data_IF_571886279790
#
_entry.id   IF_571886279790
#
_cell.length_a   1.000
_cell.length_b   1.000
_cell.length_c   1.000
_cell.angle_alpha   90.00
_cell.angle_beta   90.00
_cell.angle_gamma   90.00
#
_symmetry.space_group_name_H-M   'P 1'
#
loop_
_entity.id
_entity.type
_entity.pdbx_description
1 polymer ?
#
# COMPACT_ATOMS: atom_id res chain seq x y z
N UNK A 1 -5.06 14.06 -22.08
CA UNK A 1 -5.03 13.91 -21.07
C UNK A 1 -4.74 14.62 -19.81
N UNK A 2 -5.40 15.57 -18.97
CA UNK A 2 -4.32 16.16 -17.72
C UNK A 2 -4.38 15.32 -16.61
N UNK A 3 -2.68 15.48 -16.44
CA UNK A 3 -1.92 14.05 -15.34
C UNK A 3 -2.39 15.08 -14.38
N UNK A 4 -3.49 14.97 -13.59
CA UNK A 4 -3.31 15.76 -12.28
C UNK A 4 -1.66 14.91 -10.84
N UNK A 5 -1.42 15.75 -10.51
CA UNK A 5 -0.54 15.62 -9.43
C UNK A 5 -1.26 16.28 -8.30
N UNK A 6 -0.53 15.15 -7.15
CA UNK A 6 -1.36 15.69 -5.58
C UNK A 6 -0.66 17.15 -5.52
N UNK A 7 -2.31 18.11 -5.38
CA UNK A 7 -2.01 19.46 -5.59
C UNK A 7 -0.85 20.12 -4.49
N UNK A 8 -0.46 19.13 -3.20
CA UNK A 8 0.30 19.50 -2.26
C UNK A 8 1.27 20.70 -2.49
N UNK A 9 2.06 21.26 -2.09
CA UNK A 9 3.13 22.96 -2.34
C UNK A 9 3.92 22.44 -1.35
N UNK A 10 5.35 22.93 -1.88
CA UNK A 10 6.66 22.94 -0.84
C UNK A 10 6.20 23.34 0.31
N UNK A 11 5.82 24.71 0.10
CA UNK A 11 5.36 25.22 1.49
C UNK A 11 4.60 24.45 2.49
N UNK A 12 3.72 24.08 2.06
CA UNK A 12 2.62 23.01 3.47
C UNK A 12 3.86 22.06 3.85
N UNK A 13 4.74 21.48 2.69
CA UNK A 13 5.67 20.19 3.16
C UNK A 13 6.78 20.90 4.06
N UNK A 14 6.98 22.20 4.13
CA UNK A 14 8.32 22.63 5.16
C UNK A 14 7.34 23.56 6.68
N UNK A 15 5.99 23.75 6.67
CA UNK A 15 5.66 24.52 7.43
C UNK A 15 5.87 23.36 8.60
N UNK A 16 6.77 24.01 9.75
CA UNK A 16 7.03 23.71 10.55
C UNK A 16 6.21 22.47 11.73
N UNK A 17 4.63 23.34 11.88
CA UNK A 17 3.52 22.73 11.89
C UNK A 17 2.92 21.54 11.10
N UNK A 18 3.53 21.04 9.95
CA UNK A 18 2.88 20.29 9.18
C UNK A 18 3.14 18.82 9.67
N UNK A 19 1.82 17.83 9.88
CA UNK A 19 1.96 16.66 10.62
C UNK A 19 2.92 15.61 9.01
N UNK A 20 3.39 14.26 9.77
CA UNK A 20 4.46 14.00 8.99
C UNK A 20 3.78 13.72 7.63
N UNK A 21 2.61 12.99 7.30
CA UNK A 21 1.71 12.93 6.02
C UNK A 21 2.13 13.80 5.29
N UNK A 22 1.89 15.28 5.55
CA UNK A 22 1.81 15.96 4.75
C UNK A 22 3.14 16.16 4.19
N UNK A 23 4.47 16.23 5.23
CA UNK A 23 6.07 16.22 5.19
C UNK A 23 6.16 14.89 3.63
N UNK A 24 5.33 13.61 3.77
CA UNK A 24 5.78 12.56 3.13
C UNK A 24 5.30 12.98 1.60
N UNK A 25 3.88 13.66 1.63
CA UNK A 25 3.12 13.59 0.67
C UNK A 25 3.87 14.84 -0.39
N UNK A 26 3.93 15.95 0.00
CA UNK A 26 4.79 16.78 -0.21
C UNK A 26 6.15 16.37 -1.11
N UNK A 27 7.20 15.56 0.17
CA UNK A 27 8.21 15.01 -0.20
C UNK A 27 7.88 14.10 -1.97
N UNK A 28 7.19 12.85 -1.95
CA UNK A 28 7.13 12.41 -2.71
C UNK A 28 6.72 13.02 -4.29
N UNK A 29 5.84 14.18 -3.94
CA UNK A 29 5.40 14.72 -5.26
C UNK A 29 6.30 15.51 -5.87
N UNK A 30 7.62 16.42 -4.79
CA UNK A 30 8.54 17.44 -5.22
C UNK A 30 9.68 15.99 -5.85
N UNK A 31 9.41 14.96 -5.16
CA UNK A 31 10.76 14.14 -5.68
C UNK A 31 10.31 13.80 -7.27
N UNK A 32 8.74 13.54 -7.44
CA UNK A 32 8.50 12.79 -9.23
C UNK A 32 8.37 13.63 -9.92
N UNK A 33 8.09 15.12 -9.58
CA UNK A 33 8.55 16.15 -10.20
C UNK A 33 10.21 16.82 -10.79
N UNK A 34 10.94 16.32 -10.30
CA UNK A 34 12.64 16.07 -10.60
C UNK A 34 12.46 15.44 -11.29
N UNK A 35 12.01 14.03 -10.99
CA UNK A 35 12.60 12.52 -12.14
C UNK A 35 11.79 13.00 -13.39
N UNK A 36 10.71 14.11 -13.62
CA UNK A 36 10.52 14.34 -15.34
C UNK A 36 11.25 15.31 -15.63
N UNK A 37 11.31 16.73 -14.76
CA UNK A 37 12.58 17.81 -15.04
C UNK A 37 13.91 17.06 -15.56
N UNK A 38 14.36 15.82 -14.76
CA UNK A 38 15.59 15.48 -15.32
C UNK A 38 15.59 14.53 -16.85
N UNK A 39 14.39 13.75 -16.70
CA UNK A 39 14.07 12.89 -18.36
C UNK A 39 13.63 13.76 -19.22
N UNK A 40 13.54 15.08 -18.90
CA UNK A 40 13.23 16.21 -20.03
C UNK A 40 14.57 16.61 -20.62
N UNK A 41 15.33 17.11 -19.74
CA UNK A 41 16.82 17.39 -19.81
C UNK A 41 17.90 16.58 -20.43
N UNK A 42 17.36 15.46 -20.32
CA UNK A 42 18.16 13.83 -20.95
C UNK A 42 17.35 12.69 -21.77
N UNK A 43 16.74 13.36 -22.79
CA UNK A 43 16.00 12.39 -23.72
C UNK A 43 16.39 11.10 -24.25
N UNK A 44 17.89 11.19 -23.73
CA UNK A 44 18.27 9.60 -23.97
C UNK A 44 17.82 8.62 -22.92
N UNK A 45 17.39 9.27 -21.81
CA UNK A 45 16.74 8.35 -20.82
C UNK A 45 15.62 8.13 -20.65
N UNK A 46 14.81 7.12 -20.80
CA UNK A 46 13.29 6.70 -20.76
C UNK A 46 13.29 6.49 -19.23
N UNK A 47 12.16 6.90 -19.01
CA UNK A 47 11.98 6.99 -17.57
C UNK A 47 10.48 6.35 -17.09
N UNK A 48 10.26 5.35 -16.62
CA UNK A 48 9.00 5.19 -15.63
C UNK A 48 8.73 5.48 -14.36
N UNK A 49 7.47 5.79 -13.85
CA UNK A 49 7.53 6.67 -12.34
C UNK A 49 6.63 5.18 -11.90
N UNK A 50 6.15 4.70 -11.03
CA UNK A 50 5.32 3.80 -10.74
C UNK A 50 4.88 4.39 -8.79
N UNK A 51 3.34 4.48 -9.29
CA UNK A 51 2.81 4.93 -7.99
C UNK A 51 1.83 4.21 -7.33
N UNK A 52 2.35 3.18 -6.51
CA UNK A 52 1.14 2.69 -5.92
C UNK A 52 0.33 3.64 -4.39
N UNK A 53 -0.69 3.13 -4.04
CA UNK A 53 -1.27 3.59 -2.20
C UNK A 53 -0.72 2.93 -1.39
N UNK A 54 -1.18 2.39 -0.55
CA UNK A 54 -1.25 1.66 0.63
C UNK A 54 -0.97 0.61 0.09
N UNK A 55 0.10 -0.66 -0.28
CA UNK A 55 0.07 -1.97 -0.70
C UNK A 55 -0.01 -2.70 0.55
N UNK A 56 -0.60 -3.41 0.60
CA UNK A 56 -0.98 -4.73 1.27
C UNK A 56 -0.46 -6.11 1.34
N UNK A 57 -0.19 -6.99 1.37
CA UNK A 57 -0.18 -8.16 1.10
C UNK A 57 1.34 -9.22 1.93
N UNK A 58 1.52 -10.92 1.62
CA UNK A 58 2.47 -11.71 1.97
C UNK A 58 3.92 -10.76 1.98
N UNK A 59 4.93 -10.69 3.01
CA UNK A 59 6.30 -10.50 3.07
C UNK A 59 6.98 -11.40 2.17
N UNK A 60 8.05 -11.19 1.63
CA UNK A 60 8.57 -11.61 0.36
C UNK A 60 9.35 -12.84 1.24
N UNK A 61 9.99 -13.58 0.46
CA UNK A 61 10.56 -15.23 0.95
C UNK A 61 11.95 -14.37 1.56
N UNK A 62 12.06 -15.10 2.86
CA UNK A 62 13.28 -14.86 3.45
C UNK A 62 13.56 -13.23 3.95
N UNK A 63 12.03 -12.62 4.05
CA UNK A 63 12.04 -11.83 4.85
C UNK A 63 12.13 -11.97 6.60
N UNK A 64 12.44 -10.84 6.84
CA UNK A 64 12.72 -10.96 8.70
C UNK A 64 13.14 -9.60 9.25
N UNK A 65 12.35 -8.85 10.34
CA UNK A 65 12.62 -7.46 10.76
C UNK A 65 13.49 -7.59 11.57
N UNK A 66 14.11 -6.62 11.60
CA UNK A 66 15.50 -6.37 12.69
C UNK A 66 15.07 -5.97 13.95
N UNK A 67 13.90 -5.56 14.17
CA UNK A 67 13.53 -5.77 15.56
C UNK A 67 11.47 -5.57 14.88
N UNK A 68 11.12 -6.64 16.44
CA UNK A 68 9.83 -7.09 16.11
C UNK A 68 9.17 -6.02 16.56
N UNK A 69 8.16 -5.37 16.02
CA UNK A 69 6.86 -4.41 16.18
C UNK A 69 6.03 -4.44 15.50
N UNK A 70 5.08 -3.91 15.22
CA UNK A 70 4.03 -3.62 14.46
C UNK A 70 4.29 -2.41 13.48
N UNK A 71 5.34 -1.78 13.95
CA UNK A 71 6.09 -0.83 12.81
C UNK A 71 6.95 -1.51 11.87
N UNK A 72 7.25 -2.55 12.43
CA UNK A 72 8.12 -3.41 11.36
C UNK A 72 7.30 -4.06 10.09
N UNK A 73 5.98 -3.98 10.60
CA UNK A 73 5.19 -4.79 9.43
C UNK A 73 4.77 -3.42 8.36
N UNK A 74 4.99 -2.37 8.27
CA UNK A 74 5.17 -1.22 7.52
C UNK A 74 3.35 -1.12 7.19
N UNK A 75 2.81 -0.78 6.06
CA UNK A 75 2.04 -0.93 5.67
C UNK A 75 0.69 -2.05 6.40
N UNK A 76 1.29 -3.26 6.04
CA UNK A 76 0.49 -4.45 6.60
C UNK A 76 0.28 -4.53 8.06
N UNK A 77 0.87 -3.28 9.18
CA UNK A 77 0.59 -3.11 10.33
C UNK A 77 -1.05 -2.44 10.51
N UNK A 78 -1.56 -2.03 9.54
CA UNK A 78 -2.67 -1.19 9.58
C UNK A 78 -3.69 -2.70 9.19
N UNK A 79 -3.53 -3.70 8.60
CA UNK A 79 -4.37 -5.07 8.45
C UNK A 79 -3.66 -5.32 9.87
N UNK A 80 -2.28 -5.54 10.78
CA UNK A 80 -2.27 -6.17 12.23
C UNK A 80 -2.98 -5.51 12.94
N UNK A 81 -3.69 -3.98 13.33
CA UNK A 81 -4.58 -3.12 13.91
C UNK A 81 -6.28 -3.92 13.57
N UNK A 82 -6.48 -4.55 12.44
CA UNK A 82 -7.96 -5.54 12.48
C UNK A 82 -8.01 -6.81 12.94
N UNK A 83 -6.69 -7.16 13.29
CA UNK A 83 -6.61 -8.55 13.97
C UNK A 83 -6.49 -8.37 15.34
N UNK A 84 -6.62 -7.38 16.14
CA UNK A 84 -6.89 -7.18 17.87
C UNK A 84 -8.13 -6.20 17.92
N UNK A 85 -8.50 -7.00 19.38
CA UNK A 85 -9.73 -6.22 19.53
C UNK A 85 -10.12 -5.13 20.02
N UNK A 86 -8.94 -4.46 20.51
CA UNK A 86 -8.34 -3.19 20.83
C UNK A 86 -8.17 -1.97 19.79
N UNK A 87 -7.40 -2.80 18.45
CA UNK A 87 -7.20 -2.28 17.24
C UNK A 87 -8.13 -1.06 16.74
N UNK A 88 -7.47 -0.19 16.05
CA UNK A 88 -8.13 1.08 15.28
C UNK A 88 -8.98 0.67 13.96
N UNK A 89 -9.88 1.16 13.99
CA UNK A 89 -10.59 1.16 12.29
C UNK A 89 -9.56 1.41 11.04
N UNK A 90 -8.39 1.90 11.55
CA UNK A 90 -7.60 2.97 10.72
C UNK A 90 -7.02 1.48 9.46
N UNK A 91 -7.72 2.00 8.46
CA UNK A 91 -7.40 1.09 6.66
C UNK A 91 -7.50 2.30 5.97
N UNK A 92 -6.26 2.32 4.72
CA UNK A 92 -6.49 3.39 3.65
C UNK A 92 -7.36 2.52 2.78
N UNK A 93 -8.21 3.26 2.26
CA UNK A 93 -9.28 2.91 1.33
C UNK A 93 -8.47 2.68 -0.06
N UNK A 94 -7.76 2.93 -0.53
CA UNK A 94 -6.83 3.18 -1.66
C UNK A 94 -6.23 1.66 -1.37
N UNK A 95 -6.04 0.51 -1.95
CA UNK A 95 -5.42 -0.23 -1.97
C UNK A 95 -4.53 -1.21 -2.88
N UNK A 96 -3.25 -1.72 -2.89
CA UNK A 96 -2.65 -2.74 -3.91
C UNK A 96 -2.20 -3.98 -3.07
N UNK A 97 -1.52 -5.00 -4.00
CA UNK A 97 -0.65 -5.67 -3.67
C UNK A 97 0.49 -5.22 -3.78
N UNK A 98 0.97 -5.87 -2.94
CA UNK A 98 2.60 -5.35 -3.19
C UNK A 98 3.25 -6.26 -4.11
N UNK A 99 2.99 -7.99 -4.35
CA UNK A 99 2.99 -8.31 -5.68
C UNK A 99 3.08 -7.70 -6.97
N UNK A 100 2.00 -7.19 -7.42
CA UNK A 100 1.46 -6.18 -7.93
C UNK A 100 2.71 -5.30 -8.48
N UNK A 101 2.68 -4.13 -7.00
CA UNK A 101 3.76 -3.23 -7.08
C UNK A 101 5.07 -3.48 -7.60
N UNK A 102 5.68 -4.94 -7.17
CA UNK A 102 6.61 -5.35 -8.00
C UNK A 102 6.90 -6.16 -9.09
N UNK A 103 5.73 -6.53 -9.45
CA UNK A 103 5.46 -7.18 -11.11
C UNK A 103 5.61 -5.55 -11.81
N UNK A 104 5.07 -4.64 -11.99
CA UNK A 104 4.66 -3.58 -12.46
C UNK A 104 6.29 -2.82 -12.49
N UNK A 105 6.75 -2.78 -11.12
CA UNK A 105 8.73 -2.22 -11.15
C UNK A 105 9.30 -2.98 -12.57
N UNK A 106 9.50 -4.41 -12.32
CA UNK A 106 9.94 -5.22 -13.06
C UNK A 106 9.33 -4.58 -14.72
N UNK A 107 8.24 -4.86 -15.15
CA UNK A 107 7.73 -4.64 -16.50
C UNK A 107 7.76 -3.37 -16.88
N UNK A 108 8.02 -2.34 -15.76
CA UNK A 108 8.34 -1.16 -16.52
C UNK A 108 10.12 -1.00 -16.61
N UNK A 109 10.77 -2.29 -16.47
CA UNK A 109 12.05 -2.31 -17.30
C UNK A 109 12.18 -2.59 -18.71
N UNK A 110 11.00 -3.24 -19.56
CA UNK A 110 10.72 -3.30 -20.61
C UNK A 110 9.67 -2.88 -21.21
N UNK A 111 9.12 -1.95 -20.69
CA UNK A 111 7.72 -1.37 -21.64
C UNK A 111 8.09 -0.25 -22.52
N UNK A 112 6.63 -0.27 -23.29
CA UNK A 112 7.25 0.55 -24.88
C UNK A 112 8.00 1.91 -24.37
N UNK A 113 8.68 2.49 -25.51
CA UNK A 113 9.21 3.72 -24.89
C UNK A 113 8.04 4.79 -24.90
N UNK A 114 8.96 5.76 -24.16
CA UNK A 114 7.62 7.07 -23.96
C UNK A 114 7.24 7.84 -25.34
N UNK A 115 8.08 7.51 -26.68
CA UNK A 115 8.20 8.14 -27.42
C UNK A 115 6.75 7.25 -28.40
N UNK A 116 6.34 6.58 -28.05
CA UNK A 116 5.23 5.33 -28.17
C UNK A 116 3.92 5.69 -27.64
N UNK A 117 4.06 5.70 -26.15
CA UNK A 117 3.07 5.68 -25.33
C UNK A 117 2.74 6.98 -24.43
N UNK A 118 3.65 7.96 -24.71
CA UNK A 118 3.76 9.12 -24.08
C UNK A 118 4.15 9.31 -22.44
N UNK A 119 4.41 9.63 -21.63
CA UNK A 119 4.77 10.07 -20.02
C UNK A 119 4.43 8.49 -19.31
N UNK A 120 5.37 7.83 -19.14
CA UNK A 120 5.22 6.39 -18.23
C UNK A 120 4.68 6.58 -16.79
N UNK A 121 3.81 7.70 -16.30
CA UNK A 121 3.69 7.83 -15.41
C UNK A 121 2.45 6.22 -14.67
N UNK A 122 2.32 5.55 -13.90
CA UNK A 122 1.77 4.42 -13.93
C UNK A 122 1.56 4.48 -12.52
N UNK A 123 0.03 4.89 -11.99
CA UNK A 123 -0.73 4.93 -10.89
C UNK A 123 -1.60 3.47 -10.90
N UNK A 124 -0.97 2.69 -9.88
CA UNK A 124 -0.83 1.49 -9.40
C UNK A 124 -2.46 1.35 -7.95
N UNK A 125 -3.46 1.06 -8.51
CA UNK A 125 -4.84 0.86 -7.07
C UNK A 125 -5.66 -0.09 -7.83
N UNK A 126 -5.51 -0.68 -6.51
CA UNK A 126 -6.57 -2.14 -6.90
C UNK A 126 -8.15 -1.30 -6.24
N UNK A 127 -9.31 -2.61 -6.17
CA UNK A 127 -10.36 -2.32 -5.90
C UNK A 127 -10.47 -1.60 -4.63
N UNK A 128 -11.04 -0.72 -3.70
CA UNK A 128 -11.45 -0.37 -2.56
C UNK A 128 -11.33 -0.62 -1.89
N UNK A 129 -11.18 -1.01 -0.72
CA UNK A 129 -11.24 -2.38 0.56
C UNK A 129 -11.41 -0.98 2.23
N UNK A 130 -12.70 -1.02 2.43
CA UNK A 130 -12.80 -0.53 3.83
C UNK A 130 -12.29 -1.09 5.14
N UNK A 131 -12.22 -1.20 6.67
CA UNK A 131 -11.97 -1.68 7.56
C UNK A 131 -13.22 -2.65 8.16
N UNK A 132 -14.55 -2.39 7.91
CA UNK A 132 -15.72 -2.82 7.92
C UNK A 132 -15.43 -4.24 7.27
N UNK A 133 -15.66 -4.31 5.63
CA UNK A 133 -15.04 -5.37 4.51
C UNK A 133 -14.22 -6.21 4.56
N UNK A 134 -13.49 -5.64 4.92
CA UNK A 134 -12.05 -6.16 5.41
C UNK A 134 -12.43 -7.57 6.73
N UNK A 135 -12.77 -7.20 7.70
CA UNK A 135 -13.03 -7.64 8.99
C UNK A 135 -14.35 -8.54 9.04
N UNK A 136 -14.95 -8.50 7.68
CA UNK A 136 -15.98 -9.05 7.70
C UNK A 136 -16.05 -10.71 6.92
N UNK A 137 -14.96 -10.08 5.96
CA UNK A 137 -14.51 -10.92 5.26
C UNK A 137 -13.26 -11.81 5.79
N UNK A 138 -12.80 -11.22 7.03
CA UNK A 138 -11.12 -12.19 7.60
C UNK A 138 -12.66 -12.58 8.86
N UNK A 139 -14.06 -12.89 9.05
CA UNK A 139 -14.39 -13.48 10.04
C UNK A 139 -14.84 -14.53 9.49
N UNK A 140 -15.47 -14.25 8.19
CA UNK A 140 -16.03 -15.45 7.10
C UNK A 140 -15.12 -16.25 6.49
N UNK A 141 -13.77 -16.14 6.65
CA UNK A 141 -12.86 -17.24 6.09
C UNK A 141 -11.57 -17.58 6.93
N UNK A 142 -11.75 -17.06 7.92
CA UNK A 142 -10.48 -17.36 9.31
C UNK A 142 -11.58 -16.98 10.38
N UNK A 143 -12.23 -18.46 11.07
CA UNK A 143 -13.54 -18.39 11.83
C UNK A 143 -12.48 -18.01 13.02
N UNK A 144 -11.40 -18.70 13.34
CA UNK A 144 -10.34 -18.88 14.24
C UNK A 144 -10.10 -17.44 15.08
N UNK A 145 -10.34 -16.47 14.01
CA UNK A 145 -9.63 -15.34 14.46
C UNK A 145 -11.00 -13.90 14.84
N UNK A 146 -12.50 -14.80 14.01
CA UNK A 146 -13.59 -13.67 14.55
C UNK A 146 -13.38 -13.13 16.53
N UNK A 147 -12.89 -13.47 17.66
CA UNK A 147 -12.63 -12.75 18.59
C UNK A 147 -11.44 -12.41 18.72
N UNK A 148 -10.17 -12.15 17.51
CA UNK A 148 -9.80 -10.81 17.86
C UNK A 148 -10.18 -9.76 16.94
N UNK A 149 -11.12 -9.70 16.01
CA UNK A 149 -10.96 -8.50 15.17
C UNK A 149 -11.79 -7.57 15.78
N UNK A 150 -10.61 -6.16 15.14
CA UNK A 150 -11.00 -5.23 15.41
C UNK A 150 -12.45 -4.78 16.09
N UNK A 151 -12.81 -4.28 17.29
CA UNK A 151 -14.51 -3.84 17.70
C UNK A 151 -14.78 -2.46 16.70
N UNK A 152 -13.79 -1.50 16.84
CA UNK A 152 -13.75 -0.84 15.84
C UNK A 152 -13.90 -0.45 14.55
N UNK A 153 -13.14 -1.68 14.25
CA UNK A 153 -13.31 -2.04 12.18
C UNK A 153 -14.69 -2.14 12.29
N UNK A 154 -15.58 -3.47 13.06
CA UNK A 154 -16.56 -3.85 13.16
C UNK A 154 -18.08 -2.85 12.80
N UNK A 155 -17.94 -1.57 13.17
CA UNK A 155 -18.83 -0.69 13.46
C UNK A 155 -18.43 0.71 12.52
N UNK A 156 -17.19 0.38 11.39
CA UNK A 156 -16.90 1.88 10.80
C UNK A 156 -17.53 2.00 9.70
N UNK A 157 -18.39 1.45 9.27
CA UNK A 157 -19.37 1.27 8.20
C UNK A 157 -18.64 1.49 6.79
N UNK A 158 -18.83 1.48 5.80
CA UNK A 158 -18.32 1.51 4.07
C UNK A 158 -18.17 3.29 4.10
N UNK A 159 -16.76 2.97 3.54
CA UNK A 159 -16.11 4.47 2.88
C UNK A 159 -16.84 4.75 1.63
N UNK A 160 -16.65 6.06 1.09
CA UNK A 160 -16.56 6.58 -0.28
C UNK A 160 -16.31 5.88 -1.30
N UNK A 161 -16.15 5.56 -2.28
CA UNK A 161 -15.47 5.50 -3.10
C UNK A 161 -15.15 5.93 -4.36
N UNK A 162 -13.68 6.38 -4.11
CA UNK A 162 -13.13 7.15 -6.02
C UNK A 162 -12.26 6.59 -6.21
N UNK A 163 -12.99 6.49 -7.78
CA UNK A 163 -12.24 6.09 -8.78
C UNK A 163 -10.63 6.66 -9.09
N UNK A 164 -9.61 6.29 -9.03
CA UNK A 164 -8.16 6.17 -9.53
C UNK A 164 -8.20 5.55 -11.00
N UNK A 165 -8.48 6.39 -12.14
CA UNK A 165 -7.83 5.91 -13.47
C UNK A 165 -6.44 5.09 -13.59
N UNK A 166 -6.27 3.76 -13.87
CA UNK A 166 -5.16 3.11 -13.56
C UNK A 166 -4.93 2.41 -14.51
N UNK A 167 -6.12 2.80 -16.10
CA UNK A 167 -5.82 2.29 -17.06
C UNK A 167 -4.61 2.47 -18.12
N UNK A 168 -3.23 3.15 -17.59
CA UNK A 168 -2.37 3.07 -18.23
C UNK A 168 -1.19 1.46 -17.60
N UNK A 169 -1.80 1.23 -16.42
CA UNK A 169 -1.19 -0.03 -16.19
C UNK A 169 -1.23 -0.87 -16.51
N UNK A 170 -2.46 -1.17 -17.32
CA UNK A 170 -3.07 -1.99 -18.31
C UNK A 170 -2.21 -1.77 -19.57
N UNK A 171 -2.75 -0.85 -20.03
CA UNK A 171 -2.32 0.02 -21.40
C UNK A 171 -0.96 0.06 -22.05
N UNK A 172 -0.10 0.26 -20.68
CA UNK A 172 1.55 0.32 -20.75
C UNK A 172 2.44 -0.90 -20.72
N UNK A 173 1.69 -1.23 -19.59
CA UNK A 173 2.51 -2.79 -18.30
C UNK A 173 2.17 -4.08 -18.50
N UNK A 174 0.72 -3.95 -19.30
CA UNK A 174 -0.24 -4.95 -19.45
C UNK A 174 -0.49 -5.65 -18.32
N UNK A 175 -0.54 -4.43 -16.99
CA UNK A 175 -0.58 -5.17 -15.75
C UNK A 175 -2.23 -4.80 -15.18
N UNK A 176 -2.50 -6.06 -14.92
CA UNK A 176 -3.63 -6.13 -14.19
C UNK A 176 -3.84 -6.47 -12.59
N UNK A 177 -4.81 -6.37 -11.36
CA UNK A 177 -4.19 -5.95 -10.14
C UNK A 177 -4.73 -7.49 -9.90
N UNK A 178 -4.69 -7.87 -8.40
CA UNK A 178 -4.98 -8.66 -7.83
C UNK A 178 -6.20 -8.16 -6.75
N UNK A 179 -7.41 -9.08 -6.76
CA UNK A 179 -8.74 -8.81 -5.92
C UNK A 179 -8.21 -8.63 -4.26
N UNK A 180 -8.61 -7.66 -3.77
CA UNK A 180 -8.38 -7.14 -2.42
C UNK A 180 -8.51 -8.45 -2.04
N UNK A 181 -9.62 -8.83 -1.59
CA UNK A 181 -9.88 -10.45 -0.73
C UNK A 181 -8.65 -11.82 -0.74
N UNK A 182 -7.92 -11.31 -2.56
CA UNK A 182 -6.55 -12.50 -2.32
C UNK A 182 -5.55 -11.77 -1.32
N UNK A 183 -5.42 -10.32 -1.94
CA UNK A 183 -4.27 -9.54 -0.70
C UNK A 183 -4.56 -9.27 0.48
N UNK A 184 -5.66 -9.43 1.18
CA UNK A 184 -5.37 -9.32 2.15
C UNK A 184 -5.39 -10.58 2.80
N UNK A 185 -5.89 -11.53 2.71
CA UNK A 185 -5.73 -12.73 3.34
C UNK A 185 -4.25 -13.30 3.34
N UNK A 186 -3.68 -13.34 1.90
CA UNK A 186 -2.53 -13.63 2.12
C UNK A 186 -1.31 -12.71 3.17
N UNK A 187 -1.98 -11.37 3.51
CA UNK A 187 -1.21 -10.25 4.30
C UNK A 187 -1.17 -11.08 5.78
N UNK A 188 -2.69 -11.18 6.10
CA UNK A 188 -3.54 -12.09 7.37
C UNK A 188 -2.45 -12.84 7.29
N UNK A 189 -2.03 -14.15 6.56
CA UNK A 189 -1.59 -15.27 6.86
C UNK A 189 -0.28 -15.12 7.13
N UNK A 190 0.50 -14.17 6.30
CA UNK A 190 1.74 -13.96 6.58
C UNK A 190 2.22 -13.20 7.99
N UNK A 191 1.30 -12.40 8.65
CA UNK A 191 1.08 -11.68 9.83
C UNK A 191 1.48 -12.49 10.76
N UNK A 192 -0.01 -13.58 10.66
CA UNK A 192 0.04 -14.81 11.76
C UNK A 192 1.53 -15.43 11.56
N UNK A 193 2.13 -15.74 10.61
CA UNK A 193 3.25 -16.45 10.62
C UNK A 193 4.32 -15.67 10.91
N UNK A 194 4.36 -14.44 10.80
CA UNK A 194 5.92 -13.54 11.65
C UNK A 194 5.34 -13.41 13.16
N UNK A 195 4.42 -13.30 13.46
CA UNK A 195 4.06 -13.06 15.02
C UNK A 195 4.15 -14.47 15.50
N UNK A 196 4.01 -15.64 14.87
CA UNK A 196 4.50 -16.92 15.65
C UNK A 196 5.54 -17.10 15.61
N UNK A 197 5.89 -16.89 15.00
CA UNK A 197 7.95 -16.89 14.81
C UNK A 197 8.47 -15.96 15.83
N UNK A 198 8.07 -14.66 15.92
CA UNK A 198 8.64 -13.29 17.20
C UNK A 198 8.41 -14.30 18.60
N UNK A 199 7.12 -14.83 18.85
CA UNK A 199 6.71 -15.30 20.03
C UNK A 199 7.58 -16.33 20.17
N UNK A 200 8.11 -17.44 19.55
CA UNK A 200 8.96 -18.35 19.74
C UNK A 200 10.23 -17.99 20.04
N UNK A 201 10.55 -16.77 19.68
CA UNK A 201 12.22 -16.58 19.62
C UNK A 201 11.93 -15.53 21.23
N UNK A 202 10.67 -15.86 22.12
CA UNK A 202 10.87 -14.84 23.31
C UNK A 202 10.38 -13.85 23.59
N UNK A 203 10.12 -12.77 22.13
CA UNK A 203 9.85 -11.63 22.34
C UNK A 203 7.89 -11.43 23.08
N UNK A 204 8.29 -10.67 24.13
CA UNK A 204 6.94 -10.29 25.07
C UNK A 204 6.63 -9.05 24.62
N UNK A 205 6.59 -8.08 23.37
CA UNK A 205 6.56 -7.47 22.75
C UNK A 205 4.96 -6.40 23.48
N UNK A 206 4.96 -4.84 23.66
CA UNK A 206 3.74 -4.25 24.27
C UNK A 206 3.12 -4.46 22.09
N UNK A 207 1.82 -4.34 22.17
CA UNK A 207 0.98 -4.98 21.08
C UNK A 207 0.86 -5.92 20.22
N UNK A 208 1.96 -7.03 20.61
CA UNK A 208 1.35 -8.36 20.12
C UNK A 208 -0.36 -8.49 20.20
N UNK A 209 -0.89 -9.68 19.45
CA UNK A 209 -2.28 -9.82 20.05
C UNK A 209 -1.91 -10.73 21.43
N UNK A 210 -2.47 -11.32 22.25
CA UNK A 210 -1.96 -11.84 23.19
C UNK A 210 -1.82 -13.41 23.08
#
# INVERSE_FOLDING_TARGET
>A
MRIDWNPITREEGLNPSADGFTVYAAEKTLAEHAVWEFGEKHPHVDITTVNPPFFYGPFAPGWAASEPGVSALSTNGLIYNLLRPDGPSLLHPAVIDVRDVARGLVLSLTAPPTSQVGQKRILMSGPWLSAQEATDYIAEVRPELKDQLSEAAKKSGPIPKHNIDTSRARDVLGLEFRPWKQTLIDAVDSIIAVEKEWKSQGWKGEGWRA
#
